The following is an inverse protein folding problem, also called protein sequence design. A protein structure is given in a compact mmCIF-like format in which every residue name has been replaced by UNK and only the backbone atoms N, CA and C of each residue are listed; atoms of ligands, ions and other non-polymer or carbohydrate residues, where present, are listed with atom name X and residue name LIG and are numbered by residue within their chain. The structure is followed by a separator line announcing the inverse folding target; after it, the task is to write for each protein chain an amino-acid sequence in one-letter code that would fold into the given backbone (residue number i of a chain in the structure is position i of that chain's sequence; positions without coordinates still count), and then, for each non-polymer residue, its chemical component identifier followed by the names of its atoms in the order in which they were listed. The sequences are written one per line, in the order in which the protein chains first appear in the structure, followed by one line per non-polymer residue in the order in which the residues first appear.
data_IF_290755691694
#
_entry.id   IF_290755691694
#
_cell.length_a   1.000
_cell.length_b   1.000
_cell.length_c   1.000
_cell.angle_alpha   90.00
_cell.angle_beta   90.00
_cell.angle_gamma   90.00
#
_symmetry.space_group_name_H-M   'P 1'
#
loop_
_entity.id
_entity.type
_entity.pdbx_description
1 polymer ?
#
# COMPACT_ATOMS: atom_id res chain seq x y z
N UNK A 1 -19.53 -32.93 -13.95
CA UNK A 1 -18.84 -33.36 -13.17
C UNK A 1 -17.84 -33.34 -12.88
N UNK A 2 -17.37 -33.87 -13.99
CA UNK A 2 -15.38 -34.03 -13.75
C UNK A 2 -15.15 -33.27 -14.16
N UNK A 3 -15.40 -32.44 -15.98
CA UNK A 3 -14.86 -31.18 -16.05
C UNK A 3 -14.73 -29.81 -15.57
N UNK A 4 -15.84 -29.89 -14.50
CA UNK A 4 -15.88 -28.57 -13.56
C UNK A 4 -14.95 -28.55 -12.26
N UNK A 5 -14.40 -30.49 -11.64
CA UNK A 5 -13.38 -30.42 -11.13
C UNK A 5 -11.96 -30.45 -11.52
N UNK A 6 -12.32 -30.88 -13.10
CA UNK A 6 -10.69 -30.28 -13.27
C UNK A 6 -10.29 -28.65 -13.27
N UNK A 7 -11.09 -28.29 -13.80
CA UNK A 7 -11.05 -26.25 -14.16
C UNK A 7 -10.78 -25.73 -12.55
N UNK A 8 -11.96 -26.92 -11.60
CA UNK A 8 -11.56 -26.08 -10.43
C UNK A 8 -9.89 -26.11 -9.91
N UNK A 9 -9.64 -27.29 -10.23
CA UNK A 9 -8.56 -28.13 -9.76
C UNK A 9 -6.95 -26.84 -10.67
N UNK A 10 -7.32 -26.74 -11.46
CA UNK A 10 -6.21 -25.68 -12.85
C UNK A 10 -6.63 -24.32 -12.24
N UNK A 11 -7.52 -23.71 -11.66
CA UNK A 11 -8.17 -22.47 -10.96
C UNK A 11 -7.45 -22.59 -9.31
N UNK A 12 -7.22 -23.47 -9.21
CA UNK A 12 -6.36 -23.48 -7.79
C UNK A 12 -4.72 -23.82 -7.67
N UNK A 13 -4.62 -24.60 -8.48
CA UNK A 13 -2.96 -24.39 -8.90
C UNK A 13 -2.68 -23.22 -9.23
N UNK A 14 -3.27 -22.59 -10.55
CA UNK A 14 -2.61 -20.87 -11.39
C UNK A 14 -3.11 -19.79 -9.84
N UNK A 15 -3.65 -20.19 -8.92
CA UNK A 15 -3.75 -19.09 -7.89
C UNK A 15 -2.88 -19.16 -7.16
N UNK A 16 -1.83 -20.33 -6.70
CA UNK A 16 -1.29 -20.75 -6.12
C UNK A 16 0.24 -20.10 -6.76
N UNK A 17 0.58 -20.08 -7.99
CA UNK A 17 1.56 -19.85 -8.72
C UNK A 17 1.81 -18.39 -9.09
N UNK A 18 0.71 -17.47 -8.34
CA UNK A 18 0.97 -16.14 -8.19
C UNK A 18 1.08 -15.72 -6.98
N UNK A 19 0.59 -16.33 -6.19
CA UNK A 19 0.52 -15.88 -4.67
C UNK A 19 2.07 -16.44 -4.21
N UNK A 20 2.52 -17.31 -4.65
CA UNK A 20 4.00 -17.37 -4.69
C UNK A 20 4.59 -16.21 -4.81
N UNK A 21 4.32 -15.87 -5.92
CA UNK A 21 5.28 -14.22 -6.58
C UNK A 21 5.34 -13.39 -5.55
N UNK A 22 3.73 -13.07 -5.25
CA UNK A 22 3.31 -11.83 -4.41
C UNK A 22 1.69 -12.07 -3.84
N UNK A 23 1.92 -12.08 -3.06
CA UNK A 23 0.16 -11.70 -2.09
C UNK A 23 -0.38 -10.89 -2.97
N UNK A 24 -1.78 -11.02 -3.03
CA UNK A 24 -3.24 -10.79 -3.95
C UNK A 24 -4.07 -10.64 -2.85
N UNK A 25 -4.88 -9.60 -2.90
CA UNK A 25 -6.31 -9.71 -2.28
C UNK A 25 -7.30 -10.78 -3.20
N UNK A 26 -8.26 -10.98 -2.15
CA UNK A 26 -9.05 -11.69 -2.82
C UNK A 26 -10.30 -11.16 -3.92
N UNK A 27 -10.00 -9.54 -3.96
CA UNK A 27 -10.69 -8.84 -5.27
C UNK A 27 -9.57 -9.24 -6.36
N UNK A 28 -8.45 -8.86 -6.12
CA UNK A 28 -7.38 -8.99 -7.67
C UNK A 28 -7.16 -10.03 -7.99
N UNK A 29 -7.36 -11.26 -6.79
CA UNK A 29 -7.34 -12.96 -7.23
C UNK A 29 -8.71 -13.49 -8.53
N UNK A 30 -9.48 -13.14 -7.73
CA UNK A 30 -10.82 -13.15 -8.86
C UNK A 30 -10.51 -12.19 -9.90
N UNK A 31 -10.34 -10.87 -9.72
CA UNK A 31 -10.52 -10.47 -11.38
C UNK A 31 -9.12 -11.39 -12.29
N UNK A 32 -8.17 -11.54 -12.10
CA UNK A 32 -7.50 -12.44 -12.17
C UNK A 32 -7.78 -14.22 -13.09
N UNK A 33 -8.76 -14.57 -12.14
CA UNK A 33 -8.95 -15.71 -12.66
C UNK A 33 -10.36 -15.90 -13.52
N UNK A 34 -11.01 -14.41 -13.37
CA UNK A 34 -12.24 -14.26 -14.64
C UNK A 34 -11.29 -13.84 -16.05
N UNK A 35 -10.47 -12.82 -15.76
CA UNK A 35 -9.88 -12.80 -17.03
C UNK A 35 -9.20 -13.94 -17.75
N UNK A 36 -8.87 -14.93 -16.89
CA UNK A 36 -8.44 -16.08 -17.83
C UNK A 36 -9.60 -17.18 -18.12
N UNK A 37 -10.78 -16.77 -18.00
CA UNK A 37 -12.06 -17.21 -18.42
C UNK A 37 -12.22 -18.60 -17.62
N UNK A 38 -11.96 -18.33 -16.10
CA UNK A 38 -12.93 -18.76 -15.29
C UNK A 38 -14.74 -18.52 -14.71
N UNK A 39 -15.39 -19.44 -14.53
CA UNK A 39 -16.63 -18.48 -14.47
C UNK A 39 -16.72 -18.01 -12.93
N UNK A 40 -17.82 -17.74 -12.49
CA UNK A 40 -17.82 -17.12 -11.27
C UNK A 40 -17.96 -18.24 -10.08
N UNK A 41 -18.33 -19.46 -10.34
CA UNK A 41 -18.43 -20.51 -9.97
C UNK A 41 -16.90 -21.43 -9.33
N UNK A 42 -16.58 -21.65 -10.56
CA UNK A 42 -15.47 -21.90 -10.59
C UNK A 42 -13.67 -21.04 -9.64
N UNK A 43 -14.27 -19.74 -10.03
CA UNK A 43 -13.55 -18.61 -9.04
C UNK A 43 -14.18 -18.72 -7.83
N UNK A 44 -15.11 -18.74 -7.11
CA UNK A 44 -15.58 -18.95 -5.99
C UNK A 44 -15.20 -19.97 -5.40
N UNK A 45 -15.54 -21.52 -5.79
CA UNK A 45 -15.13 -21.86 -5.27
C UNK A 45 -13.33 -22.80 -5.19
N UNK A 46 -12.70 -21.80 -5.96
CA UNK A 46 -10.95 -22.04 -5.45
C UNK A 46 -10.53 -20.82 -4.60
N UNK A 47 -11.88 -19.74 -4.48
CA UNK A 47 -11.42 -18.59 -3.41
C UNK A 47 -11.66 -19.17 -2.00
N UNK A 48 -12.47 -19.68 -2.16
CA UNK A 48 -12.75 -20.40 -0.65
C UNK A 48 -12.13 -21.51 -0.10
N UNK A 49 -11.44 -22.30 -0.68
CA UNK A 49 -10.49 -23.31 -0.67
C UNK A 49 -9.30 -22.67 -0.58
N UNK A 50 -8.57 -21.82 -1.59
CA UNK A 50 -7.54 -20.96 -0.98
C UNK A 50 -7.31 -20.43 0.64
N UNK A 51 -8.49 -19.62 0.70
CA UNK A 51 -9.20 -19.27 1.99
C UNK A 51 -9.06 -20.11 3.52
N UNK A 52 -9.68 -21.50 3.21
CA UNK A 52 -10.02 -22.15 4.42
C UNK A 52 -8.22 -23.36 4.11
N UNK A 53 -7.57 -23.26 3.41
CA UNK A 53 -6.06 -23.59 3.48
C UNK A 53 -5.22 -22.66 4.04
N UNK A 54 -5.80 -21.30 4.14
CA UNK A 54 -4.86 -20.06 4.41
C UNK A 54 -3.86 -19.55 3.75
N UNK A 55 -3.68 -20.02 2.34
CA UNK A 55 -3.11 -19.80 1.35
C UNK A 55 -3.46 -18.28 1.01
N UNK A 56 -4.76 -17.71 1.51
CA UNK A 56 -5.35 -15.90 0.58
C UNK A 56 -6.04 -15.16 2.08
N UNK A 57 -5.84 -14.44 2.50
CA UNK A 57 -6.47 -13.84 3.50
C UNK A 57 -6.00 -12.35 3.25
N UNK A 58 -7.05 -11.65 2.93
CA UNK A 58 -7.08 -10.26 3.06
C UNK A 58 -6.46 -9.34 3.95
N UNK A 59 -6.86 -9.87 5.13
CA UNK A 59 -6.71 -9.67 6.68
C UNK A 59 -5.32 -9.26 6.59
N UNK A 60 -4.53 -10.28 6.35
CA UNK A 60 -2.91 -10.74 6.95
C UNK A 60 -2.14 -9.76 5.67
N UNK A 61 -2.88 -9.06 4.15
CA UNK A 61 -2.26 -8.63 3.52
C UNK A 61 -2.92 -7.29 3.86
N UNK A 62 -3.71 -7.03 4.64
CA UNK A 62 -4.00 -5.32 5.26
C UNK A 62 -3.16 -5.15 6.35
N UNK A 63 -2.69 -5.83 7.21
CA UNK A 63 -1.82 -5.92 8.16
C UNK A 63 -0.64 -5.71 7.57
N UNK A 64 -0.29 -6.29 6.37
CA UNK A 64 1.63 -6.23 5.98
C UNK A 64 1.38 -4.67 5.51
N UNK A 65 0.46 -4.34 4.52
CA UNK A 65 -0.13 -3.22 3.66
C UNK A 65 0.32 -2.05 4.73
N UNK A 66 -0.14 -1.91 5.96
CA UNK A 66 -0.26 -0.67 6.85
C UNK A 66 1.39 -1.44 7.27
N UNK A 67 1.83 -1.88 8.09
CA UNK A 67 2.94 -2.26 8.41
C UNK A 67 4.12 -1.43 7.50
N UNK A 68 4.22 -1.96 5.87
CA UNK A 68 4.63 -1.29 4.72
C UNK A 68 4.73 0.05 5.11
N UNK A 69 3.63 0.76 5.37
CA UNK A 69 3.51 2.06 4.30
C UNK A 69 3.63 3.03 5.73
N UNK A 70 3.33 2.76 6.78
CA UNK A 70 3.46 3.16 8.60
C UNK A 70 5.20 2.85 8.47
N UNK A 71 6.01 1.88 8.79
CA UNK A 71 7.25 1.45 9.24
C UNK A 71 8.31 1.53 8.18
N UNK A 72 8.22 0.77 7.07
CA UNK A 72 8.96 0.46 6.07
C UNK A 72 9.34 1.33 4.88
N UNK A 73 8.10 2.19 4.82
CA UNK A 73 8.09 3.00 3.21
C UNK A 73 6.96 4.35 3.97
N UNK A 74 7.23 4.86 4.63
CA UNK A 74 6.60 5.73 5.42
C UNK A 74 5.90 6.68 4.08
N UNK A 75 4.71 6.66 4.37
CA UNK A 75 3.45 7.29 3.17
C UNK A 75 2.66 8.05 3.67
N UNK A 76 1.74 8.68 2.75
CA UNK A 76 0.73 9.83 3.39
C UNK A 76 -0.38 8.60 3.32
N UNK A 77 -1.18 9.13 4.26
CA UNK A 77 -2.81 8.62 4.21
C UNK A 77 -3.84 8.68 2.14
N UNK A 78 -3.39 9.60 1.39
CA UNK A 78 -3.76 9.58 0.27
C UNK A 78 -3.57 8.16 -0.69
N UNK A 79 -1.86 8.16 -1.10
CA UNK A 79 -1.40 7.12 -0.83
C UNK A 79 -1.84 5.83 -0.76
N UNK A 80 -1.91 5.40 0.61
CA UNK A 80 -2.74 4.17 1.47
C UNK A 80 -4.08 3.59 0.48
N UNK A 81 -4.72 5.13 1.00
CA UNK A 81 -6.41 4.99 0.66
C UNK A 81 -6.66 4.47 -1.07
N UNK A 82 -5.58 5.30 -1.95
CA UNK A 82 -5.46 3.98 -3.33
C UNK A 82 -4.85 2.80 -3.45
N UNK A 83 -4.00 2.41 -2.77
CA UNK A 83 -3.50 1.36 -2.72
C UNK A 83 -4.55 0.58 -2.35
N UNK A 84 -5.13 0.29 -1.18
CA UNK A 84 -5.99 0.06 -0.74
C UNK A 84 -7.43 -0.26 -1.63
N UNK A 85 -7.81 0.89 -2.13
CA UNK A 85 -9.12 0.95 -2.99
C UNK A 85 -8.76 0.30 -4.70
N UNK A 86 -7.37 0.10 -5.03
CA UNK A 86 -6.90 -0.55 -6.05
C UNK A 86 -6.95 -2.20 -5.97
N UNK A 87 -6.78 -2.55 -4.43
CA UNK A 87 -6.45 -3.88 -4.36
C UNK A 87 -8.10 -4.37 -4.02
N UNK A 88 -9.08 -3.83 -3.68
CA UNK A 88 -10.31 -4.04 -2.93
C UNK A 88 -9.99 -4.74 -1.75
N UNK A 89 -9.47 -3.55 -1.05
CA UNK A 89 -9.29 -3.86 0.27
C UNK A 89 -10.32 -2.55 0.94
N UNK A 90 -10.75 -2.91 2.10
CA UNK A 90 -10.90 -1.81 3.38
C UNK A 90 -9.95 -1.19 4.17
N UNK A 91 -9.41 0.04 3.77
CA UNK A 91 -8.73 0.38 4.79
C UNK A 91 -9.06 0.66 6.85
N UNK A 92 -8.48 -0.11 6.72
CA UNK A 92 -8.50 0.15 8.49
C UNK A 92 -8.39 1.57 9.82
N UNK A 93 -9.04 1.69 10.06
CA UNK A 93 -8.79 2.96 10.88
C UNK A 93 -6.93 2.94 11.42
N UNK A 94 -6.49 3.98 10.72
CA UNK A 94 -5.20 4.19 10.97
C UNK A 94 -5.13 5.01 12.02
N UNK A 95 -4.16 4.70 13.26
CA UNK A 95 -4.28 5.25 14.72
C UNK A 95 -2.65 5.53 14.19
N UNK A 96 -2.09 6.86 14.77
CA UNK A 96 -1.12 7.43 15.00
C UNK A 96 -0.93 9.14 14.20
N UNK A 97 0.44 9.65 14.36
CA UNK A 97 0.65 10.45 13.95
C UNK A 97 0.48 10.55 12.33
N UNK A 98 0.25 10.88 11.41
CA UNK A 98 0.67 11.24 9.63
C UNK A 98 1.56 12.57 10.36
N UNK A 99 1.80 13.29 10.42
CA UNK A 99 3.20 14.54 10.63
C UNK A 99 4.47 13.98 10.90
N UNK A 100 4.16 13.32 12.11
CA UNK A 100 5.46 12.76 12.59
C UNK A 100 5.96 11.60 11.42
N UNK A 101 4.85 10.49 10.87
CA UNK A 101 5.59 9.83 9.51
C UNK A 101 5.59 10.55 8.51
N UNK A 102 5.19 11.79 8.08
CA UNK A 102 5.84 12.69 7.05
C UNK A 102 7.24 13.12 7.25
N UNK A 103 7.61 13.22 8.53
CA UNK A 103 8.94 13.56 9.50
C UNK A 103 10.17 12.72 8.98
N UNK A 104 10.03 11.48 9.56
CA UNK A 104 10.34 9.92 9.19
C UNK A 104 10.33 10.29 7.95
N UNK A 105 9.66 10.40 6.55
CA UNK A 105 10.15 9.64 5.41
C UNK A 105 11.19 10.66 4.98
N UNK A 106 11.05 11.78 5.73
CA UNK A 106 12.12 13.27 5.19
C UNK A 106 13.37 12.41 5.76
N UNK A 107 13.50 12.45 7.28
CA UNK A 107 14.75 12.01 7.87
C UNK A 107 15.48 10.37 6.89
N UNK A 108 14.88 9.41 6.91
CA UNK A 108 15.22 8.34 6.29
C UNK A 108 15.47 8.46 4.72
N UNK A 109 15.16 9.60 4.05
CA UNK A 109 15.35 10.11 2.50
C UNK A 109 16.09 10.52 2.20
N UNK A 110 16.58 11.89 3.62
CA UNK A 110 17.40 12.73 3.43
C UNK A 110 18.34 13.17 4.17
N UNK A 111 18.70 12.47 5.75
CA UNK A 111 18.95 12.76 6.88
C UNK A 111 18.75 13.70 7.44
N UNK A 112 19.42 14.23 8.24
CA UNK A 112 19.56 15.60 9.31
C UNK A 112 19.04 16.88 7.95
N UNK A 113 18.54 17.76 8.30
CA UNK A 113 18.14 19.16 7.07
C UNK A 113 19.44 19.87 7.49
N UNK A 114 20.13 20.57 6.31
CA UNK A 114 21.14 21.29 6.06
C UNK A 114 20.32 22.90 6.90
N UNK A 115 21.31 23.29 7.07
CA UNK A 115 21.39 24.59 8.39
C UNK A 115 20.92 26.10 7.22
N UNK A 116 21.50 25.93 5.71
CA UNK A 116 20.86 26.80 5.37
C UNK A 116 20.49 26.25 3.97
N UNK A 117 19.13 26.36 3.63
CA UNK A 117 18.08 25.38 3.15
C UNK A 117 18.06 26.70 1.80
N UNK A 118 18.07 26.31 0.30
CA UNK A 118 17.98 26.94 -0.83
C UNK A 118 16.30 26.87 -0.96
N UNK A 119 15.66 27.96 -1.52
CA UNK A 119 13.76 27.65 -1.90
C UNK A 119 13.97 26.02 -2.92
N UNK A 120 15.17 25.56 -3.96
CA UNK A 120 14.76 24.89 -4.75
C UNK A 120 14.81 23.27 -4.06
N UNK A 121 15.58 23.40 -2.61
CA UNK A 121 15.81 22.34 -2.08
C UNK A 121 14.39 21.94 -1.35
N UNK A 122 13.80 22.77 -0.29
CA UNK A 122 12.73 23.20 0.26
C UNK A 122 11.55 22.99 -0.98
N UNK A 123 11.57 23.03 -2.19
CA UNK A 123 10.01 22.56 -3.24
C UNK A 123 10.78 21.48 -3.76
N UNK A 124 11.96 20.61 -3.42
CA UNK A 124 12.49 19.53 -3.58
C UNK A 124 11.86 18.51 -2.81
N UNK A 125 11.65 18.33 -1.60
CA UNK A 125 11.24 17.84 0.24
C UNK A 125 9.90 18.33 -0.24
N UNK A 126 9.21 19.14 -0.48
CA UNK A 126 7.65 19.11 -0.43
C UNK A 126 6.99 18.41 -1.42
N UNK A 127 7.58 18.30 -3.02
CA UNK A 127 7.61 17.42 -3.81
C UNK A 127 7.37 16.06 -3.92
N UNK A 128 8.64 15.73 -3.15
CA UNK A 128 8.94 14.08 -2.20
C UNK A 128 7.88 13.87 -1.22
N UNK A 129 7.00 14.88 -0.41
CA UNK A 129 5.91 14.40 0.26
C UNK A 129 4.98 13.83 -0.25
N UNK A 130 4.69 14.85 -1.10
CA UNK A 130 3.47 15.15 -2.12
C UNK A 130 3.23 13.79 -3.17
N UNK A 131 4.62 13.35 -3.68
CA UNK A 131 4.83 11.60 -4.17
C UNK A 131 4.61 10.60 -3.12
N UNK A 132 4.94 10.69 -2.03
CA UNK A 132 4.37 10.07 -0.96
C UNK A 132 3.31 9.69 -0.70
N UNK A 133 2.04 10.94 -1.11
CA UNK A 133 0.65 11.01 -1.16
C UNK A 133 0.14 11.68 0.47
N UNK A 134 1.37 12.60 0.87
CA UNK A 134 1.42 13.63 2.32
C UNK A 134 0.08 14.35 1.31
N UNK A 135 -1.21 14.85 2.72
CA UNK A 135 -1.69 16.19 2.46
C UNK A 135 -0.83 17.44 2.28
N UNK A 136 -1.00 18.27 1.11
CA UNK A 136 -0.12 19.77 1.14
C UNK A 136 0.09 20.43 2.49
N UNK A 137 -0.83 20.38 3.53
CA UNK A 137 -0.73 21.29 4.82
C UNK A 137 0.08 20.42 5.58
N UNK A 138 -0.41 19.45 5.68
CA UNK A 138 0.36 18.15 6.23
C UNK A 138 2.05 18.35 6.25
N UNK A 139 2.07 17.84 5.01
CA UNK A 139 3.74 18.26 4.50
C UNK A 139 4.42 19.28 4.51
N UNK A 140 3.38 20.55 4.45
CA UNK A 140 4.40 21.67 5.05
C UNK A 140 4.46 21.98 6.88
N UNK A 141 3.53 21.20 7.31
CA UNK A 141 3.96 21.35 8.66
C UNK A 141 5.01 20.32 8.80
N UNK A 142 4.99 19.19 8.62
CA UNK A 142 6.13 18.26 8.72
C UNK A 142 7.47 18.65 7.84
N UNK A 143 7.51 19.51 7.18
CA UNK A 143 8.63 20.22 6.92
C UNK A 143 9.11 20.93 7.38
N UNK A 144 8.69 22.07 8.07
CA UNK A 144 8.73 22.85 8.91
C UNK A 144 9.49 22.52 10.38
N UNK A 145 8.83 21.26 10.98
CA UNK A 145 9.22 20.31 11.97
C UNK A 145 10.10 19.63 12.03
N UNK A 146 10.15 18.96 10.28
CA UNK A 146 12.03 18.66 10.56
C UNK A 146 13.00 19.57 10.06
N UNK A 147 12.38 20.81 9.33
CA UNK A 147 13.79 22.07 8.91
C UNK A 147 13.37 23.24 9.99
N UNK A 148 13.34 23.59 11.24
CA UNK A 148 12.67 24.84 11.91
C UNK A 148 13.10 26.12 11.58
N UNK A 149 14.51 25.71 10.46
CA UNK A 149 15.14 27.60 10.35
C UNK A 149 14.57 27.41 8.62
N UNK A 150 13.54 26.58 8.08
CA UNK A 150 12.61 27.25 7.19
C UNK A 150 11.89 28.64 7.39
N UNK A 151 11.35 28.69 8.86
CA UNK A 151 10.59 29.79 9.47
C UNK A 151 11.44 31.12 9.30
N UNK A 152 12.77 31.06 9.18
CA UNK A 152 13.48 31.73 9.42
C UNK A 152 13.88 32.70 7.98
N UNK A 153 12.47 33.70 7.47
CA UNK A 153 13.15 34.31 6.55
C UNK A 153 13.98 35.82 6.70
N UNK A 154 15.08 35.90 6.11
CA UNK A 154 15.82 36.81 6.14
C UNK A 154 14.96 38.06 6.96
#
# INVERSE_FOLDING_TARGET
MQERSERLAQAIAQSLRWLQIRDLSTHELAQRLAAKGYSDSETRDAIEWLRAEGYLSDERLTQRLIERYTEEQPSGRLRIEQEFARRGLHLPTMEGDEESRAVRALQERFGEPPTAPTPREAARWFRFLLQRGFEPELAQNALRRWNPRLNDEP
#
